data_IF_497579149059
#
_entry.id   IF_497579149059
#
_cell.length_a   1.000
_cell.length_b   1.000
_cell.length_c   1.000
_cell.angle_alpha   90.00
_cell.angle_beta   90.00
_cell.angle_gamma   90.00
#
_symmetry.space_group_name_H-M   'P 1'
#
loop_
_entity.id
_entity.type
_entity.pdbx_description
1 polymer ?
#
# COMPACT_ATOMS: atom_id res chain seq x y z
N UNK A 1 -15.50 19.03 -8.20
CA UNK A 1 -14.86 17.73 -8.94
C UNK A 1 -13.65 17.24 -8.66
N UNK A 2 -12.52 17.92 -8.86
CA UNK A 2 -11.16 16.97 -8.22
C UNK A 2 -10.67 16.76 -6.52
N UNK A 3 -11.25 17.17 -6.04
CA UNK A 3 -11.27 17.56 -4.36
C UNK A 3 -11.90 16.42 -3.80
N UNK A 4 -13.24 16.04 -4.17
CA UNK A 4 -14.02 14.73 -3.96
C UNK A 4 -13.10 13.39 -4.08
N UNK A 5 -12.82 13.36 -4.93
CA UNK A 5 -11.64 12.32 -5.63
C UNK A 5 -10.60 11.64 -4.38
N UNK A 6 -9.89 12.90 -4.21
CA UNK A 6 -9.10 12.78 -3.32
C UNK A 6 -9.35 12.97 -1.87
N UNK A 7 -10.43 13.28 -1.11
CA UNK A 7 -10.55 12.79 0.11
C UNK A 7 -11.50 11.59 0.14
N UNK A 8 -12.02 10.75 -0.65
CA UNK A 8 -12.44 9.57 -0.88
C UNK A 8 -11.01 8.60 -0.70
N UNK A 9 -10.28 9.12 -0.99
CA UNK A 9 -9.13 7.87 -1.22
C UNK A 9 -8.41 8.08 -0.12
N UNK A 10 -8.61 8.97 0.56
CA UNK A 10 -7.56 9.48 2.02
C UNK A 10 -8.62 8.84 3.29
N UNK A 11 -10.29 8.11 3.28
CA UNK A 11 -10.46 7.64 3.94
C UNK A 11 -10.43 5.85 3.82
N UNK A 12 -9.29 5.58 2.91
CA UNK A 12 -9.67 4.37 2.74
C UNK A 12 -8.28 3.88 2.97
N UNK A 13 -7.74 4.78 2.83
CA UNK A 13 -5.76 4.42 3.57
C UNK A 13 -5.77 4.63 4.96
N UNK A 14 -6.60 5.14 5.81
CA UNK A 14 -7.29 5.11 6.83
C UNK A 14 -6.91 3.24 7.45
N UNK A 15 -7.85 2.99 6.85
CA UNK A 15 -8.40 1.30 6.75
C UNK A 15 -7.13 0.71 6.54
N UNK A 16 -6.57 0.54 6.29
CA UNK A 16 -5.13 0.04 5.85
C UNK A 16 -3.98 -0.11 7.47
N UNK A 17 -4.24 -1.00 8.36
CA UNK A 17 -3.45 -1.34 9.02
C UNK A 17 -2.27 -2.55 8.89
N UNK A 18 -1.60 -2.31 9.88
CA UNK A 18 -0.46 -3.51 10.11
C UNK A 18 0.86 -2.52 9.88
N UNK A 19 2.05 -2.74 10.73
CA UNK A 19 3.35 -1.85 10.02
C UNK A 19 3.71 -2.10 8.76
N UNK A 20 3.61 -3.44 8.38
CA UNK A 20 4.42 -4.54 6.77
C UNK A 20 3.37 -3.83 5.79
N UNK A 21 1.68 -3.45 5.92
CA UNK A 21 0.85 -3.16 5.44
C UNK A 21 0.86 -1.78 4.86
N UNK A 22 1.21 -0.85 5.97
CA UNK A 22 1.25 0.34 6.06
C UNK A 22 2.73 1.02 5.38
N UNK A 23 3.93 -0.07 5.38
CA UNK A 23 5.07 1.03 4.89
C UNK A 23 5.35 0.11 3.35
N UNK A 24 4.88 -0.83 3.38
CA UNK A 24 4.35 -1.46 1.95
C UNK A 24 3.51 -0.19 1.15
N UNK A 25 2.51 0.28 1.67
CA UNK A 25 1.74 1.56 1.24
C UNK A 25 2.23 2.89 0.64
N UNK A 26 3.16 3.07 1.36
CA UNK A 26 3.96 4.42 1.88
C UNK A 26 5.09 4.24 0.73
N UNK A 27 5.49 3.50 0.53
CA UNK A 27 6.82 2.96 -0.64
C UNK A 27 5.74 2.92 -2.07
N UNK A 28 4.67 2.41 -2.60
CA UNK A 28 4.04 2.62 -3.09
C UNK A 28 3.51 3.47 -3.52
N UNK A 29 2.71 4.55 -2.66
CA UNK A 29 2.35 5.74 -2.88
C UNK A 29 3.22 7.16 -3.40
N UNK A 30 4.85 6.38 -3.23
CA UNK A 30 5.99 7.14 -3.25
C UNK A 30 6.69 6.84 -4.68
N UNK A 31 5.66 5.76 -5.61
CA UNK A 31 6.41 5.22 -6.55
C UNK A 31 7.51 4.43 -6.74
N UNK A 32 8.06 3.68 -5.53
CA UNK A 32 8.83 2.60 -5.47
C UNK A 32 8.88 0.98 -6.32
N UNK A 33 9.02 0.55 -7.10
CA UNK A 33 9.08 -0.15 -7.41
C UNK A 33 9.50 -1.63 -6.29
N UNK A 34 8.44 -2.86 -6.50
CA UNK A 34 8.72 -4.10 -5.79
C UNK A 34 10.00 -4.43 -5.88
N UNK A 35 10.42 -4.51 -6.41
CA UNK A 35 12.50 -4.81 -6.48
C UNK A 35 13.02 -4.50 -6.10
N UNK A 36 12.67 -2.49 -5.54
CA UNK A 36 12.87 -1.69 -4.08
C UNK A 36 12.84 -1.85 -3.28
N UNK A 37 11.43 -2.20 -2.91
CA UNK A 37 10.69 -2.38 -1.62
C UNK A 37 11.10 -3.88 -1.22
N UNK A 38 11.31 -4.98 -2.35
CA UNK A 38 11.40 -6.19 -1.54
C UNK A 38 13.28 -6.27 -0.51
N UNK A 39 13.83 -5.71 -1.01
CA UNK A 39 14.86 -5.70 -0.42
C UNK A 39 14.98 -4.84 0.84
N UNK A 40 14.51 -3.45 0.24
CA UNK A 40 14.02 -2.65 2.02
C UNK A 40 13.26 -3.51 3.02
N UNK A 41 12.40 -4.15 2.80
CA UNK A 41 11.58 -4.82 4.18
C UNK A 41 12.42 -6.46 3.79
N UNK A 42 13.17 -6.75 3.27
CA UNK A 42 13.61 -8.23 3.72
C UNK A 42 12.85 -9.05 3.16
N UNK A 43 11.88 -8.71 1.95
CA UNK A 43 10.97 -9.88 1.35
C UNK A 43 11.47 -9.95 -0.03
N UNK A 44 10.56 -10.90 -0.90
CA UNK A 44 10.70 -11.50 -1.90
C UNK A 44 9.57 -10.53 -2.67
N UNK A 45 10.20 -10.76 -3.64
CA UNK A 45 9.06 -9.90 -5.03
C UNK A 45 7.68 -10.33 -4.66
N UNK A 46 7.54 -11.76 -4.66
CA UNK A 46 6.22 -12.47 -4.64
C UNK A 46 5.19 -12.11 -3.01
N UNK A 47 6.27 -11.89 -2.11
CA UNK A 47 5.75 -11.61 -0.63
C UNK A 47 5.27 -10.20 -0.60
N UNK A 48 5.96 -9.15 -1.51
CA UNK A 48 5.17 -7.60 -1.47
C UNK A 48 4.28 -7.41 -1.84
N UNK A 49 4.38 -8.32 -3.14
CA UNK A 49 3.01 -8.56 -4.07
C UNK A 49 1.63 -9.34 -3.10
N UNK A 50 1.84 -10.02 -2.43
CA UNK A 50 0.70 -10.56 -0.96
C UNK A 50 0.50 -9.48 -0.31
N UNK A 51 1.44 -8.87 -0.08
CA UNK A 51 1.38 -7.49 0.92
C UNK A 51 0.44 -6.11 0.31
N UNK A 52 0.38 -5.93 -1.21
CA UNK A 52 -0.62 -5.24 -1.82
C UNK A 52 -1.72 -5.48 -2.17
N UNK A 53 -1.84 -7.24 -2.50
CA UNK A 53 -2.99 -7.49 -2.17
C UNK A 53 -4.27 -6.65 -1.03
N UNK A 54 -2.93 -7.54 0.29
CA UNK A 54 -3.89 -7.42 1.43
C UNK A 54 -4.04 -5.66 1.99
N UNK A 55 -3.32 -5.09 1.19
CA UNK A 55 -3.31 -3.92 1.36
C UNK A 55 -5.22 -3.42 0.37
N UNK A 56 -4.80 -3.94 -0.64
CA UNK A 56 -6.37 -3.12 -1.71
C UNK A 56 -7.24 -3.77 -1.09
N UNK A 57 -7.66 -5.02 -0.07
CA UNK A 57 -8.33 -5.71 0.41
C UNK A 57 -8.96 -4.98 1.55
N UNK A 58 -8.24 -4.49 2.48
CA UNK A 58 -8.11 -3.46 3.41
C UNK A 58 -9.19 -2.00 3.27
N UNK A 59 -8.34 -1.68 2.01
CA UNK A 59 -9.06 -0.45 1.48
C UNK A 59 -10.56 -0.63 1.04
N UNK A 60 -10.87 -1.94 0.28
CA UNK A 60 -11.85 -2.34 -0.17
C UNK A 60 -13.19 -2.47 0.59
N UNK A 61 -12.64 -3.07 1.90
CA UNK A 61 -13.95 -3.73 3.07
C UNK A 61 -13.91 -2.14 3.70
#
# INVERSE_FOLDING_TARGET
MLKERTQLNRYQLDKVTGDVEQEVLFWLLEGMPFRWIGPKLNMSHTSVQRVRERVIDMMMK
#
